data_IF_884300415603
#
_entry.id   IF_884300415603
#
_cell.length_a   1.000
_cell.length_b   1.000
_cell.length_c   1.000
_cell.angle_alpha   90.00
_cell.angle_beta   90.00
_cell.angle_gamma   90.00
#
_symmetry.space_group_name_H-M   'P 1'
#
loop_
_entity.id
_entity.type
_entity.pdbx_description
1 polymer ?
#
# COMPACT_ATOMS: atom_id res chain seq x y z
N UNK A 1 -6.69 -9.51 -12.80
CA UNK A 1 -6.90 -9.36 -14.59
C UNK A 1 -5.43 -10.02 -15.13
N UNK A 2 -5.06 -10.86 -16.06
CA UNK A 2 -3.89 -11.17 -16.63
C UNK A 2 -3.67 -10.04 -17.91
N UNK A 3 -2.51 -9.56 -18.04
CA UNK A 3 -2.24 -8.74 -18.54
C UNK A 3 -1.75 -10.12 -19.61
N UNK A 4 -2.12 -9.61 -21.26
CA UNK A 4 -1.93 -10.73 -22.63
C UNK A 4 -0.90 -10.56 -22.74
N UNK A 5 -0.17 -11.29 -23.14
CA UNK A 5 1.35 -11.90 -23.72
C UNK A 5 1.08 -10.90 -25.19
N UNK A 6 2.42 -10.38 -25.62
CA UNK A 6 2.25 -9.79 -26.83
C UNK A 6 2.24 -10.53 -27.87
N UNK A 7 1.45 -10.44 -29.01
CA UNK A 7 1.59 -11.62 -30.27
C UNK A 7 2.89 -11.43 -30.71
N UNK A 8 3.89 -12.56 -30.90
CA UNK A 8 5.43 -13.28 -31.62
C UNK A 8 5.08 -14.32 -32.60
N UNK A 9 6.16 -13.78 -33.56
CA UNK A 9 6.05 -14.51 -34.68
C UNK A 9 6.40 -16.14 -34.19
N UNK A 10 5.88 -17.03 -35.28
CA UNK A 10 5.95 -18.26 -35.31
C UNK A 10 7.71 -18.76 -35.57
N UNK A 11 8.01 -19.59 -33.91
CA UNK A 11 9.35 -20.14 -34.32
C UNK A 11 10.75 -19.33 -33.40
N UNK A 12 9.93 -18.47 -32.31
CA UNK A 12 10.67 -17.88 -31.50
C UNK A 12 10.57 -17.78 -30.04
N UNK A 13 10.86 -19.11 -29.85
CA UNK A 13 11.18 -18.89 -28.48
C UNK A 13 11.45 -18.58 -26.92
N UNK A 14 12.55 -17.71 -27.39
CA UNK A 14 13.13 -16.22 -26.79
C UNK A 14 12.39 -15.41 -26.50
N UNK A 15 11.51 -14.60 -27.77
CA UNK A 15 10.49 -13.82 -28.07
C UNK A 15 9.71 -14.13 -27.39
N UNK A 16 8.86 -14.95 -27.47
CA UNK A 16 7.58 -15.44 -26.75
C UNK A 16 7.86 -15.44 -24.90
N UNK A 17 9.12 -15.80 -24.82
CA UNK A 17 9.36 -15.94 -23.70
C UNK A 17 9.38 -14.67 -23.12
N UNK A 18 9.67 -13.40 -23.53
CA UNK A 18 10.02 -12.28 -23.36
C UNK A 18 9.11 -10.98 -23.37
N UNK A 19 8.16 -11.59 -24.76
CA UNK A 19 6.91 -11.23 -24.35
C UNK A 19 5.72 -11.62 -23.13
N UNK A 20 6.01 -12.79 -22.49
CA UNK A 20 5.28 -13.61 -21.31
C UNK A 20 5.82 -12.99 -20.18
N UNK A 21 7.37 -12.68 -20.44
CA UNK A 21 7.86 -12.39 -18.99
C UNK A 21 7.12 -11.42 -18.17
N UNK A 22 6.67 -10.07 -18.60
CA UNK A 22 6.33 -8.99 -18.07
C UNK A 22 4.79 -9.30 -17.01
N UNK A 23 3.80 -9.63 -18.24
CA UNK A 23 2.57 -10.51 -17.42
C UNK A 23 3.02 -10.89 -16.28
N UNK A 24 3.60 -12.22 -16.65
CA UNK A 24 4.01 -13.77 -15.95
C UNK A 24 4.69 -12.86 -14.22
N UNK A 25 5.30 -11.90 -14.42
CA UNK A 25 5.88 -11.11 -13.29
C UNK A 25 5.05 -10.76 -12.39
N UNK A 26 3.88 -9.64 -13.01
CA UNK A 26 2.80 -8.94 -12.71
C UNK A 26 2.00 -9.87 -11.97
N UNK A 27 1.58 -11.21 -12.36
CA UNK A 27 0.85 -12.10 -11.92
C UNK A 27 1.44 -13.10 -10.92
N UNK A 28 2.78 -13.12 -10.62
CA UNK A 28 3.25 -13.71 -9.49
C UNK A 28 2.89 -12.54 -8.34
N UNK A 29 3.26 -10.85 -8.63
CA UNK A 29 3.19 -10.14 -7.85
C UNK A 29 1.55 -10.42 -7.29
N UNK A 30 0.72 -9.97 -7.83
CA UNK A 30 -0.86 -10.21 -7.59
C UNK A 30 -0.81 -11.36 -6.80
N UNK A 31 -0.43 -12.73 -7.45
CA UNK A 31 -0.75 -13.57 -6.30
C UNK A 31 -0.61 -13.59 -5.19
N UNK A 32 1.23 -13.24 -4.82
CA UNK A 32 1.57 -12.74 -3.25
C UNK A 32 1.21 -11.84 -2.56
N UNK A 33 0.71 -10.75 -3.40
CA UNK A 33 -0.19 -9.72 -2.56
C UNK A 33 -1.62 -10.44 -2.51
N UNK A 34 -2.22 -11.28 -2.90
CA UNK A 34 -3.51 -11.86 -2.55
C UNK A 34 -3.01 -12.82 -1.41
N UNK A 35 -2.59 -13.57 -1.35
CA UNK A 35 -1.74 -14.36 -0.19
C UNK A 35 -1.63 -13.37 1.44
N UNK A 36 -1.00 -12.30 1.02
CA UNK A 36 -0.34 -11.38 2.25
C UNK A 36 -1.94 -10.73 2.74
N UNK A 37 -2.63 -10.11 1.70
CA UNK A 37 -4.27 -10.12 1.88
C UNK A 37 -4.78 -10.77 2.47
N UNK A 38 -5.10 -12.11 2.21
CA UNK A 38 -5.93 -12.88 2.83
C UNK A 38 -5.38 -13.02 4.20
N UNK A 39 -3.89 -13.55 4.56
CA UNK A 39 -3.48 -14.25 5.97
C UNK A 39 -3.54 -12.71 6.70
N UNK A 40 -3.03 -11.41 5.83
CA UNK A 40 -3.81 -10.42 6.73
C UNK A 40 -5.24 -10.61 7.49
N UNK A 41 -6.23 -10.62 6.61
CA UNK A 41 -7.47 -10.39 6.84
C UNK A 41 -8.08 -11.33 8.21
N UNK A 42 -7.28 -12.71 7.81
CA UNK A 42 -7.37 -13.82 8.98
C UNK A 42 -6.92 -13.46 10.08
N UNK A 43 -5.67 -12.90 10.22
CA UNK A 43 -5.02 -12.40 11.30
C UNK A 43 -5.90 -11.11 12.08
N UNK A 44 -6.49 -10.14 11.37
CA UNK A 44 -7.44 -9.52 12.18
C UNK A 44 -8.99 -10.04 12.53
N UNK A 45 -9.48 -10.92 11.35
CA UNK A 45 -10.69 -11.78 11.98
C UNK A 45 -10.14 -12.08 13.44
N UNK A 46 -9.37 -12.57 13.37
CA UNK A 46 -8.99 -13.39 14.75
C UNK A 46 -8.69 -12.62 16.36
N UNK A 47 -8.93 -11.13 15.67
CA UNK A 47 -9.07 -10.41 17.09
C UNK A 47 -9.94 -10.32 17.95
N UNK A 48 -10.40 -10.04 19.43
CA UNK A 48 -11.29 -9.38 19.70
C UNK A 48 -11.93 -8.15 19.04
N UNK A 49 -13.12 -7.81 19.11
CA UNK A 49 -14.17 -7.04 18.76
C UNK A 49 -13.07 -5.48 19.58
N UNK A 50 -12.71 -4.48 18.77
CA UNK A 50 -11.91 -3.27 19.85
C UNK A 50 -11.13 -2.59 18.73
N UNK A 51 -10.35 -1.27 19.05
CA UNK A 51 -9.64 -0.59 18.36
C UNK A 51 -8.57 -1.19 17.64
N UNK A 52 -8.31 -2.67 18.38
CA UNK A 52 -6.71 -2.75 17.49
C UNK A 52 -7.82 -3.66 16.44
N UNK A 53 -8.22 -4.54 16.31
CA UNK A 53 -8.84 -5.37 14.93
C UNK A 53 -9.59 -3.93 14.39
N UNK A 54 -10.01 -2.43 14.84
CA UNK A 54 -10.14 -1.71 13.62
C UNK A 54 -9.39 -0.65 13.04
N UNK A 55 -7.87 -0.66 13.71
CA UNK A 55 -7.02 0.14 13.05
C UNK A 55 -6.05 -1.17 12.36
N UNK A 56 -5.94 -2.42 12.40
CA UNK A 56 -5.60 -3.28 11.78
C UNK A 56 -6.44 -3.16 10.19
N UNK A 57 -7.45 -3.41 10.58
CA UNK A 57 -8.63 -3.88 9.78
C UNK A 57 -8.42 -2.09 8.41
N UNK A 58 -8.60 -0.88 9.11
CA UNK A 58 -8.24 0.47 8.01
C UNK A 58 -6.92 0.25 7.18
N UNK A 59 -5.33 -0.68 8.04
CA UNK A 59 -4.51 -1.02 7.17
C UNK A 59 -4.40 -1.97 6.03
N UNK A 60 -5.48 -2.71 6.52
CA UNK A 60 -5.73 -3.86 5.48
C UNK A 60 -6.73 -3.32 4.22
N UNK A 61 -7.17 -2.60 4.25
CA UNK A 61 -8.27 -1.95 3.38
C UNK A 61 -7.70 -1.15 2.75
N UNK A 62 -6.17 -0.24 2.97
CA UNK A 62 -5.52 0.98 2.61
C UNK A 62 -4.70 0.09 1.60
N UNK A 63 -3.84 -1.43 2.05
CA UNK A 63 -3.07 -1.94 1.18
C UNK A 63 -3.66 -2.46 0.14
N UNK A 64 -5.25 -2.94 0.30
CA UNK A 64 -6.69 -3.11 -0.82
C UNK A 64 -6.20 -2.16 -1.91
N UNK A 65 -6.77 -1.20 -1.49
CA UNK A 65 -6.88 -0.02 -2.04
C UNK A 65 -5.81 0.47 -2.92
N UNK A 66 -4.63 0.43 -2.34
CA UNK A 66 -3.55 1.04 -3.14
C UNK A 66 -3.43 0.02 -3.82
N UNK A 67 -3.74 -1.58 -3.68
CA UNK A 67 -3.66 -2.10 -5.01
C UNK A 67 -4.17 -2.47 -6.16
N UNK A 68 -5.39 -2.07 -5.79
CA UNK A 68 -6.47 -1.69 -6.54
C UNK A 68 -6.37 -0.72 -7.84
N UNK A 69 -5.66 0.31 -7.16
CA UNK A 69 -5.59 1.95 -7.72
C UNK A 69 -4.58 1.32 -8.53
N UNK A 70 -3.55 0.97 -8.36
CA UNK A 70 -2.49 0.02 -9.36
C UNK A 70 -2.58 -0.21 -10.52
N UNK A 71 -3.43 -1.01 -10.20
CA UNK A 71 -4.26 -2.15 -11.53
C UNK A 71 -5.48 -1.37 -12.33
N UNK A 72 -5.94 -0.31 -11.62
CA UNK A 72 -7.52 0.25 -12.07
C UNK A 72 -7.83 0.39 -13.26
N UNK A 73 -7.06 0.76 -14.32
CA UNK A 73 -6.95 0.35 -15.71
C UNK A 73 -7.08 -0.77 -16.30
N UNK A 74 -6.15 -1.79 -15.75
CA UNK A 74 -6.83 -3.52 -16.36
C UNK A 74 -7.69 -4.07 -15.92
N UNK A 75 -8.18 -3.58 -14.28
CA UNK A 75 -9.96 -3.89 -13.75
C UNK A 75 -11.33 -3.38 -14.53
N UNK A 76 -10.91 -2.04 -14.90
CA UNK A 76 -11.79 -1.31 -15.70
C UNK A 76 -12.15 -1.87 -16.76
N UNK A 77 -11.37 -1.99 -17.96
CA UNK A 77 -10.66 -2.73 -18.85
C UNK A 77 -11.77 -4.09 -18.97
N UNK A 78 -11.53 -4.75 -18.09
CA UNK A 78 -11.91 -6.36 -17.76
C UNK A 78 -13.31 -6.29 -17.42
N UNK A 79 -13.61 -5.10 -16.95
CA UNK A 79 -15.29 -4.87 -16.56
C UNK A 79 -15.07 -5.28 -14.89
N UNK A 80 -14.25 -5.07 -14.01
CA UNK A 80 -14.00 -5.68 -13.09
C UNK A 80 -14.17 -4.09 -12.00
N UNK A 81 -14.33 -3.11 -12.62
CA UNK A 81 -14.49 -1.75 -12.00
C UNK A 81 -15.26 -1.01 -12.94
N UNK A 82 -16.12 -0.28 -12.51
CA UNK A 82 -17.10 0.90 -13.00
C UNK A 82 -15.83 2.07 -13.10
N UNK A 83 -16.28 2.46 -14.15
CA UNK A 83 -15.70 4.02 -14.19
C UNK A 83 -15.93 4.86 -13.35
N UNK A 84 -17.24 4.86 -12.20
CA UNK A 84 -17.28 5.75 -11.35
C UNK A 84 -16.33 4.96 -9.80
N UNK A 85 -16.21 4.37 -9.67
CA UNK A 85 -15.41 2.95 -8.16
C UNK A 85 -14.31 3.69 -9.10
N UNK A 86 -13.33 3.44 -10.17
CA UNK A 86 -12.48 3.67 -10.66
C UNK A 86 -11.82 5.36 -9.83
N UNK A 87 -12.79 6.41 -10.34
CA UNK A 87 -12.68 7.60 -10.05
C UNK A 87 -12.42 7.84 -8.45
N UNK A 88 -13.36 7.34 -7.72
CA UNK A 88 -13.39 7.38 -6.04
C UNK A 88 -12.39 6.35 -5.74
N UNK A 89 -11.28 5.65 -6.10
CA UNK A 89 -10.74 5.07 -5.33
C UNK A 89 -9.60 6.12 -4.77
N UNK A 90 -9.18 7.70 -5.58
CA UNK A 90 -8.66 8.31 -4.83
C UNK A 90 -8.95 8.38 -3.33
N UNK A 91 -10.51 9.25 -3.96
CA UNK A 91 -11.14 10.12 -2.57
C UNK A 91 -11.43 8.82 -1.25
N UNK A 92 -11.48 7.36 -1.61
CA UNK A 92 -11.36 6.30 -0.50
C UNK A 92 -9.92 6.29 0.25
N UNK A 93 -9.26 6.40 -0.86
CA UNK A 93 -7.67 6.23 -0.41
C UNK A 93 -7.37 7.14 0.83
N UNK A 94 -7.87 8.37 0.35
CA UNK A 94 -6.95 9.55 1.34
C UNK A 94 -8.33 9.69 2.29
N UNK A 95 -9.14 8.85 2.47
CA UNK A 95 -10.27 9.27 3.93
C UNK A 95 -9.64 8.00 4.35
N UNK A 96 -9.11 6.74 4.04
CA UNK A 96 -8.33 6.08 4.89
C UNK A 96 -6.81 6.18 5.51
N UNK A 97 -6.27 7.22 4.21
CA UNK A 97 -4.50 7.91 5.20
C UNK A 97 -5.35 8.77 5.95
N UNK A 98 -6.58 9.56 6.04
CA UNK A 98 -7.01 10.48 7.08
C UNK A 98 -7.21 9.83 8.59
N UNK A 99 -8.49 8.83 8.46
CA UNK A 99 -8.17 7.81 9.18
C UNK A 99 -7.02 7.08 10.63
N UNK A 100 -6.09 6.56 9.22
CA UNK A 100 -4.89 5.94 10.19
C UNK A 100 -4.12 6.84 10.42
N UNK A 101 -3.41 8.06 9.91
CA UNK A 101 -2.52 9.28 10.28
C UNK A 101 -2.50 9.10 11.77
N UNK A 102 -3.50 9.82 12.48
CA UNK A 102 -3.27 9.84 13.99
C UNK A 102 -3.07 8.70 14.99
N UNK A 103 -2.83 7.81 14.51
CA UNK A 103 -2.67 6.11 14.80
C UNK A 103 -0.94 6.06 14.67
N UNK A 104 -0.36 6.38 13.56
CA UNK A 104 1.26 5.80 13.22
C UNK A 104 1.58 6.12 13.57
N UNK A 105 2.04 6.49 15.30
CA UNK A 105 3.33 6.45 16.27
C UNK A 105 2.90 5.75 16.88
N UNK A 106 1.68 4.83 17.46
CA UNK A 106 0.99 3.65 17.95
C UNK A 106 1.42 2.86 17.57
N UNK A 107 0.97 2.59 16.11
CA UNK A 107 1.60 1.50 14.99
C UNK A 107 2.68 1.06 14.78
N UNK A 108 3.71 2.31 14.98
CA UNK A 108 4.50 2.42 14.76
C UNK A 108 5.64 1.87 16.33
N UNK A 109 5.32 2.22 17.41
CA UNK A 109 5.27 1.74 18.52
C UNK A 109 5.47 0.36 18.64
N UNK A 110 4.65 -0.40 18.21
CA UNK A 110 3.68 -1.68 18.69
C UNK A 110 4.94 -2.83 17.60
N UNK A 111 5.62 -2.26 17.28
CA UNK A 111 6.57 -3.06 16.47
C UNK A 111 7.83 -3.43 17.72
N UNK A 112 7.65 -2.77 18.72
CA UNK A 112 8.79 -2.67 19.99
C UNK A 112 10.03 -2.91 19.63
N UNK A 113 10.43 -2.69 18.27
CA UNK A 113 11.63 -2.14 17.77
C UNK A 113 12.71 -1.62 19.11
N UNK A 114 14.16 -2.12 19.47
CA UNK A 114 15.04 -1.57 20.41
C UNK A 114 15.37 -0.04 19.82
N UNK A 115 15.66 0.63 21.26
CA UNK A 115 16.55 2.14 20.23
C UNK A 115 17.49 2.12 19.98
N UNK A 116 18.58 0.83 20.52
CA UNK A 116 19.64 0.71 20.02
C UNK A 116 19.75 0.09 18.45
N UNK A 117 18.47 -0.28 18.48
CA UNK A 117 18.82 -0.78 17.14
C UNK A 117 18.46 0.16 15.64
N UNK A 118 17.60 0.86 16.03
CA UNK A 118 17.02 2.40 15.55
C UNK A 118 18.64 3.80 15.44
N UNK A 119 18.90 3.54 16.42
CA UNK A 119 20.47 4.62 17.30
C UNK A 119 20.92 4.61 15.61
N UNK A 120 21.78 3.72 14.86
CA UNK A 120 22.45 3.50 13.99
C UNK A 120 21.69 3.91 12.31
N UNK A 121 20.25 4.56 12.27
CA UNK A 121 19.79 5.20 10.91
C UNK A 121 19.91 6.54 11.67
N UNK A 122 20.17 7.86 11.03
CA UNK A 122 20.39 9.17 10.89
C UNK A 122 18.92 9.42 11.11
N UNK A 123 17.94 8.85 10.03
CA UNK A 123 16.18 9.39 9.93
C UNK A 123 15.60 9.56 11.67
N UNK A 124 15.52 8.05 11.99
CA UNK A 124 15.28 7.57 13.40
C UNK A 124 16.01 8.39 14.89
N UNK A 125 16.94 8.73 15.11
CA UNK A 125 17.52 9.61 15.85
C UNK A 125 16.75 10.78 16.40
N UNK A 126 16.05 11.26 17.72
CA UNK A 126 15.71 12.05 18.14
C UNK A 126 15.95 13.50 17.60
N UNK A 127 17.33 13.70 17.54
CA UNK A 127 17.74 14.90 16.55
C UNK A 127 17.24 15.01 15.49
N UNK A 128 17.09 14.03 14.36
CA UNK A 128 16.85 14.34 12.93
C UNK A 128 15.81 15.31 12.91
N UNK A 129 14.66 15.12 13.18
CA UNK A 129 13.86 15.95 12.98
C UNK A 129 14.03 17.50 13.53
N UNK A 130 14.69 18.07 14.67
CA UNK A 130 15.17 19.14 15.03
C UNK A 130 16.23 19.45 14.14
N UNK A 131 17.05 18.71 13.84
CA UNK A 131 18.37 19.25 12.57
C UNK A 131 17.95 19.70 11.44
N UNK A 132 16.58 19.31 10.68
CA UNK A 132 15.97 19.64 9.35
C UNK A 132 14.48 20.60 9.32
N UNK A 133 14.09 20.60 10.93
CA UNK A 133 12.82 20.98 11.29
C UNK A 133 12.87 22.67 11.01
N UNK A 134 12.03 23.56 9.72
CA UNK A 134 12.74 25.26 10.17
C UNK A 134 11.25 25.52 10.80
N UNK A 135 11.95 26.34 11.96
CA UNK A 135 10.82 26.53 12.95
C UNK A 135 9.95 27.29 12.41
N UNK A 136 9.85 28.34 10.64
CA UNK A 136 9.68 29.38 10.40
C UNK A 136 9.02 28.92 9.14
N UNK A 137 8.54 27.53 8.74
CA UNK A 137 8.39 27.35 8.09
C UNK A 137 6.68 27.21 7.83
N UNK A 138 5.70 27.50 6.54
CA UNK A 138 4.24 27.87 6.50
C UNK A 138 3.75 26.54 6.95
N UNK A 139 3.81 25.51 7.19
CA UNK A 139 3.20 24.20 7.84
C UNK A 139 3.13 24.06 9.10
N UNK A 140 3.83 24.77 9.81
CA UNK A 140 3.97 25.47 11.17
C UNK A 140 2.55 26.31 11.58
N UNK A 141 2.45 26.90 10.60
CA UNK A 141 1.71 28.30 10.91
C UNK A 141 -0.14 27.59 10.08
N UNK A 142 -0.20 26.46 9.93
CA UNK A 142 -1.68 25.67 9.43
C UNK A 142 -2.30 24.85 10.42
N UNK A 143 -1.94 25.03 11.89
CA UNK A 143 -2.71 24.02 12.75
C UNK A 143 -3.80 24.96 13.27
N UNK A 144 -4.25 25.73 12.80
CA UNK A 144 -5.55 26.82 13.26
C UNK A 144 -6.19 27.27 12.27
N UNK A 145 -6.97 26.86 11.45
CA UNK A 145 -8.26 27.56 11.33
C UNK A 145 -9.89 26.07 10.83
#
# INVERSE_FOLDING_TARGET
>A
AGARAARTAPGDPLGRWNAAAGPALRGVEAHACRQAAEAYAEAVEALPAGADRDRLGELARLFALGRVARDSGNLLAAGHLSAGQAEALTDHTERLIEAVAPHLPELADSFALPEEMLADWPITGAGYAEAYDDPDAHWHTAAGR
#
